data_IF_114655240667
#
_entry.id   IF_114655240667
#
_cell.length_a   1.000
_cell.length_b   1.000
_cell.length_c   1.000
_cell.angle_alpha   90.00
_cell.angle_beta   90.00
_cell.angle_gamma   90.00
#
_symmetry.space_group_name_H-M   'P 1'
#
loop_
_entity.id
_entity.type
_entity.pdbx_description
1 polymer ?
#
# COMPACT_ATOMS: atom_id res chain seq x y z
N UNK A 1 -34.13 -25.20 -19.62
CA UNK A 1 -33.84 -24.52 -18.39
C UNK A 1 -33.08 -23.27 -18.68
N UNK A 2 -33.81 -22.55 -18.16
CA UNK A 2 -32.75 -21.24 -18.39
C UNK A 2 -31.87 -20.95 -17.21
N UNK A 3 -30.46 -21.01 -18.30
CA UNK A 3 -29.26 -20.88 -17.32
C UNK A 3 -29.31 -19.15 -16.70
N UNK A 4 -29.57 -18.96 -15.71
CA UNK A 4 -29.23 -17.59 -14.93
C UNK A 4 -27.62 -17.93 -14.43
N UNK A 5 -27.16 -16.64 -15.76
CA UNK A 5 -26.18 -16.08 -15.80
C UNK A 5 -25.95 -14.87 -14.43
N UNK A 6 -25.20 -15.32 -13.33
CA UNK A 6 -25.37 -14.48 -12.60
C UNK A 6 -24.41 -12.52 -12.99
N UNK A 7 -25.09 -11.28 -12.35
CA UNK A 7 -24.53 -10.61 -12.67
C UNK A 7 -23.05 -10.25 -12.49
N UNK A 8 -22.54 -9.88 -13.26
CA UNK A 8 -20.94 -9.49 -14.01
C UNK A 8 -20.70 -8.43 -12.18
N UNK A 9 -20.29 -8.73 -11.31
CA UNK A 9 -20.30 -7.77 -10.31
C UNK A 9 -19.27 -6.67 -10.82
N UNK A 10 -19.49 -5.30 -10.56
CA UNK A 10 -18.57 -4.45 -11.28
C UNK A 10 -18.02 -4.22 -10.14
N UNK A 11 -16.86 -4.65 -8.58
CA UNK A 11 -16.92 -4.90 -7.91
C UNK A 11 -15.26 -4.41 -8.17
N UNK A 12 -14.04 -4.09 -7.72
CA UNK A 12 -12.96 -3.69 -7.59
C UNK A 12 -12.27 -4.82 -7.52
N UNK A 13 -11.15 -5.28 -8.38
CA UNK A 13 -10.38 -6.28 -8.83
C UNK A 13 -9.17 -6.07 -7.58
N UNK A 14 -9.25 -6.77 -6.32
CA UNK A 14 -8.43 -6.75 -5.05
C UNK A 14 -7.27 -8.29 -5.25
N UNK A 15 -6.00 -7.35 -5.33
CA UNK A 15 -5.09 -8.62 -5.18
C UNK A 15 -4.67 -8.63 -3.31
N UNK A 16 -4.94 -10.21 -3.43
CA UNK A 16 -4.33 -10.63 -1.88
C UNK A 16 -2.55 -10.44 -1.73
N UNK A 17 -2.52 -9.71 -0.84
CA UNK A 17 -0.92 -9.90 -0.35
C UNK A 17 -0.56 -10.21 0.61
N UNK A 18 0.00 -11.21 1.05
CA UNK A 18 0.93 -11.44 1.77
C UNK A 18 2.30 -11.10 2.70
N UNK A 19 2.37 -10.72 4.14
CA UNK A 19 3.61 -9.83 4.21
C UNK A 19 3.76 -10.56 5.88
N UNK A 20 4.82 -10.34 6.28
CA UNK A 20 5.77 -10.70 7.40
C UNK A 20 5.88 -9.52 8.20
N UNK A 21 5.72 -9.06 9.12
CA UNK A 21 6.42 -7.81 10.20
C UNK A 21 6.93 -8.76 11.79
N UNK A 22 7.27 -7.62 12.25
CA UNK A 22 7.89 -7.87 13.72
C UNK A 22 6.87 -7.97 14.52
N UNK A 23 6.87 -8.89 15.56
CA UNK A 23 5.59 -9.45 16.35
C UNK A 23 5.54 -8.21 17.40
N UNK A 24 6.50 -7.88 17.82
CA UNK A 24 6.53 -6.32 18.86
C UNK A 24 6.31 -5.50 18.32
N UNK A 25 6.43 -4.93 17.07
CA UNK A 25 5.35 -3.69 16.37
C UNK A 25 4.43 -4.22 15.98
N UNK A 26 3.78 -5.17 15.76
CA UNK A 26 2.51 -5.32 15.50
C UNK A 26 1.73 -5.49 16.75
N UNK A 27 2.26 -5.68 18.01
CA UNK A 27 1.68 -5.60 19.59
C UNK A 27 1.45 -4.16 19.76
N UNK A 28 2.12 -3.54 19.60
CA UNK A 28 2.15 -2.01 19.77
C UNK A 28 1.20 -1.32 19.06
N UNK A 29 1.27 -1.43 17.11
CA UNK A 29 0.01 -0.98 16.68
C UNK A 29 -1.53 -1.58 17.45
N UNK A 30 -1.78 -2.81 17.19
CA UNK A 30 -3.06 -3.37 17.82
C UNK A 30 -3.31 -3.06 19.33
N UNK A 31 -2.98 -2.45 20.17
CA UNK A 31 -2.59 -1.99 21.65
C UNK A 31 -3.05 -0.28 21.61
N UNK A 32 -2.64 0.50 20.45
CA UNK A 32 -2.86 1.64 19.18
C UNK A 32 -4.26 2.02 18.58
N UNK A 33 -4.67 0.63 18.10
CA UNK A 33 -5.79 0.87 17.29
C UNK A 33 -7.01 0.40 18.30
N UNK A 34 -7.27 -0.56 19.00
CA UNK A 34 -7.88 -0.74 20.29
C UNK A 34 -8.10 0.63 21.10
N UNK A 35 -7.30 1.39 21.78
CA UNK A 35 -7.46 2.89 21.79
C UNK A 35 -8.38 4.03 21.01
N UNK A 36 -8.16 3.39 19.96
CA UNK A 36 -8.84 4.52 18.80
C UNK A 36 -9.79 3.60 18.11
N UNK A 37 -10.11 2.70 18.52
CA UNK A 37 -11.35 2.24 18.32
C UNK A 37 -11.51 2.00 16.82
N UNK A 38 -10.41 0.95 16.44
CA UNK A 38 -10.18 0.91 14.83
C UNK A 38 -10.13 -0.98 14.87
N UNK A 39 -10.45 -1.31 13.95
CA UNK A 39 -10.51 -2.97 14.06
C UNK A 39 -9.30 -3.19 13.09
N UNK A 40 -8.73 -4.38 13.37
CA UNK A 40 -7.35 -4.59 13.20
C UNK A 40 -7.13 -4.79 11.26
N UNK A 41 -8.29 -5.03 10.62
CA UNK A 41 -8.10 -4.98 9.10
C UNK A 41 -8.43 -3.51 8.38
N UNK A 42 -8.36 -2.91 9.52
CA UNK A 42 -8.52 -1.30 9.25
C UNK A 42 -7.55 -0.38 9.21
N UNK A 43 -6.79 -0.98 10.53
CA UNK A 43 -4.97 -0.62 11.09
C UNK A 43 -3.94 -1.55 9.71
N UNK A 44 -3.96 -2.62 9.78
CA UNK A 44 -3.60 -2.91 8.50
C UNK A 44 -3.55 -2.44 7.06
N UNK A 45 -5.14 -1.88 6.65
CA UNK A 45 -4.77 -1.28 5.28
C UNK A 45 -4.48 -0.03 5.74
N UNK A 46 -4.46 0.57 6.67
CA UNK A 46 -3.76 2.46 6.60
C UNK A 46 -2.19 1.99 6.51
N UNK A 47 -1.90 1.05 7.22
CA UNK A 47 -0.26 0.75 7.27
C UNK A 47 0.13 0.26 5.68
N UNK A 48 -0.03 -0.20 5.07
CA UNK A 48 -0.45 -0.88 3.51
C UNK A 48 -0.54 0.56 2.92
N UNK A 49 -1.50 1.01 2.62
CA UNK A 49 -1.55 2.19 2.06
C UNK A 49 -0.76 3.65 2.36
N UNK A 50 -0.53 3.89 3.73
CA UNK A 50 0.45 4.85 4.07
C UNK A 50 1.68 4.65 3.96
N UNK A 51 2.58 3.65 4.55
CA UNK A 51 3.65 2.70 4.16
C UNK A 51 4.10 3.05 2.97
N UNK A 52 3.30 1.97 1.86
CA UNK A 52 3.74 2.19 0.30
C UNK A 52 3.63 3.59 -0.18
N UNK A 53 2.67 4.32 -0.24
CA UNK A 53 2.68 5.41 0.22
C UNK A 53 3.91 6.60 -0.05
N UNK A 54 4.49 6.54 1.23
CA UNK A 54 5.77 6.91 1.58
C UNK A 54 6.80 6.24 0.88
N UNK A 55 6.78 5.41 0.52
CA UNK A 55 8.36 4.57 -0.13
C UNK A 55 7.83 4.68 -1.28
N UNK A 56 6.80 4.87 -2.03
CA UNK A 56 6.67 5.46 -4.06
C UNK A 56 7.29 6.76 -3.84
N UNK A 57 6.96 7.23 -3.07
CA UNK A 57 7.16 9.37 -3.20
C UNK A 57 8.76 8.90 -2.85
N UNK A 58 9.60 8.65 -1.88
CA UNK A 58 11.04 8.49 -1.62
C UNK A 58 11.45 7.77 -3.17
N UNK A 59 11.06 6.63 -3.56
CA UNK A 59 11.08 6.29 -4.52
C UNK A 59 11.00 7.38 -6.15
N UNK A 60 10.44 7.68 -6.32
CA UNK A 60 10.12 8.98 -7.33
C UNK A 60 10.62 9.50 -7.14
N UNK A 61 11.28 10.62 -6.24
CA UNK A 61 12.12 11.38 -6.27
C UNK A 61 13.36 11.49 -6.18
N UNK A 62 13.92 9.67 -5.92
CA UNK A 62 15.21 9.34 -6.53
C UNK A 62 15.39 9.30 -7.95
N UNK A 63 14.22 8.91 -8.55
CA UNK A 63 14.35 8.39 -10.14
C UNK A 63 13.98 9.89 -10.81
N UNK A 64 13.55 10.77 -10.52
CA UNK A 64 13.39 11.91 -11.27
C UNK A 64 14.95 12.47 -11.00
N UNK A 65 15.45 12.58 -9.75
CA UNK A 65 16.45 13.23 -9.04
C UNK A 65 17.69 12.78 -10.25
N UNK A 66 17.99 11.65 -10.71
CA UNK A 66 18.70 10.82 -11.07
C UNK A 66 18.52 11.11 -12.65
N UNK A 67 17.09 10.82 -12.86
CA UNK A 67 16.66 11.19 -14.81
C UNK A 67 17.52 12.69 -14.76
N UNK A 68 17.28 14.02 -14.27
CA UNK A 68 17.40 15.53 -14.48
C UNK A 68 19.33 15.12 -13.82
N UNK A 69 19.72 14.72 -13.53
CA UNK A 69 21.26 14.57 -13.32
C UNK A 69 21.74 14.42 -14.53
N UNK A 70 21.07 13.11 -15.06
CA UNK A 70 21.94 12.75 -16.64
C UNK A 70 21.22 13.49 -17.50
N UNK A 71 20.47 14.12 -17.57
CA UNK A 71 19.57 15.06 -18.33
C UNK A 71 21.18 16.34 -18.70
N UNK A 72 21.38 16.55 -17.57
CA UNK A 72 22.37 18.16 -17.35
C UNK A 72 23.90 17.52 -17.41
N UNK A 73 23.94 16.16 -16.96
CA UNK A 73 25.37 15.55 -17.10
C UNK A 73 26.06 15.49 -19.14
N UNK A 74 24.76 15.41 -19.24
CA UNK A 74 25.28 14.84 -21.09
C UNK A 74 24.86 16.76 -21.52
N UNK A 75 24.45 17.72 -21.27
CA UNK A 75 24.01 19.11 -21.71
C UNK A 75 25.68 19.94 -21.71
N UNK A 76 26.63 19.31 -21.14
CA UNK A 76 27.82 19.41 -21.11
C UNK A 76 29.12 18.96 -22.39
#
# INVERSE_FOLDING_TARGET
MTIQTMPETNAPKMTRIEINVPTALLAEADELAAIEGWKPAELHRIFWEKGFAVHVEGSNKRLINKSLREKFSKSD
#
